data_IF_390178419735
#
_entry.id   IF_390178419735
#
_cell.length_a   1.000
_cell.length_b   1.000
_cell.length_c   1.000
_cell.angle_alpha   90.00
_cell.angle_beta   90.00
_cell.angle_gamma   90.00
#
_symmetry.space_group_name_H-M   'P 1'
#
loop_
_entity.id
_entity.type
_entity.pdbx_description
1 polymer ?
#
# COMPACT_ATOMS: atom_id res chain seq x y z
N UNK A 1 9.98 4.60 -19.37
CA UNK A 1 8.95 4.82 -18.17
C UNK A 1 8.56 3.54 -17.73
N UNK A 2 7.68 3.47 -16.91
CA UNK A 2 6.88 2.13 -16.88
C UNK A 2 5.35 2.35 -17.22
N UNK A 3 5.11 1.75 -17.55
CA UNK A 3 3.43 1.63 -18.66
C UNK A 3 2.59 1.87 -17.49
N UNK A 4 1.11 2.51 -17.35
CA UNK A 4 0.20 2.97 -16.67
C UNK A 4 -0.74 2.17 -17.89
N UNK A 5 -0.41 1.65 -18.70
CA UNK A 5 -1.97 0.94 -19.68
C UNK A 5 -2.75 0.02 -18.57
N UNK A 6 -3.72 0.32 -18.67
CA UNK A 6 -5.17 -0.52 -17.90
C UNK A 6 -5.37 -0.22 -16.24
N UNK A 7 -4.81 0.26 -15.54
CA UNK A 7 -4.49 1.00 -14.63
C UNK A 7 -5.86 1.86 -14.44
N UNK A 8 -6.88 1.68 -13.94
CA UNK A 8 -8.32 2.62 -13.41
C UNK A 8 -8.56 2.28 -11.85
N UNK A 9 -8.66 3.50 -11.30
CA UNK A 9 -9.15 3.60 -9.94
C UNK A 9 -10.60 3.04 -10.11
N UNK A 10 -10.27 2.24 -8.77
CA UNK A 10 -11.76 1.41 -8.35
C UNK A 10 -11.86 1.52 -6.50
N UNK A 11 -12.67 1.60 -6.24
CA UNK A 11 -12.91 0.86 -4.98
C UNK A 11 -12.81 -0.12 -4.53
N UNK A 12 -12.15 -0.55 -3.20
CA UNK A 12 -12.12 -1.78 -2.58
C UNK A 12 -13.20 -2.78 -2.17
N UNK A 13 -13.39 -3.44 -2.68
CA UNK A 13 -14.41 -4.54 -2.88
C UNK A 13 -14.61 -6.16 -2.03
N UNK A 14 -15.20 -6.75 -2.11
CA UNK A 14 -15.04 -8.27 -1.30
C UNK A 14 -14.06 -9.42 -2.07
N UNK A 15 -13.84 -8.93 -3.79
CA UNK A 15 -12.76 -10.17 -3.55
C UNK A 15 -11.83 -9.05 -3.70
N UNK A 16 -10.92 -8.41 -3.03
CA UNK A 16 -10.46 -7.98 -2.22
C UNK A 16 -9.57 -9.06 -1.05
N UNK A 17 -10.78 -9.12 -0.63
CA UNK A 17 -10.40 -10.05 0.45
C UNK A 17 -9.67 -11.65 0.59
N UNK A 18 -9.73 -12.11 -0.36
CA UNK A 18 -8.77 -13.25 -0.35
C UNK A 18 -6.93 -12.80 -1.24
N UNK A 19 -6.74 -11.68 -0.49
CA UNK A 19 -5.67 -10.77 -0.63
C UNK A 19 -4.84 -11.53 0.24
N UNK A 20 -2.94 -11.46 0.37
CA UNK A 20 -2.25 -11.83 1.53
C UNK A 20 -1.71 -10.71 2.13
N UNK A 21 -1.86 -9.76 1.45
CA UNK A 21 -1.83 -8.14 1.79
C UNK A 21 -2.33 -7.16 1.47
N UNK A 22 -2.71 -6.09 2.57
CA UNK A 22 -3.25 -5.27 1.70
C UNK A 22 -2.93 -3.80 2.27
N UNK A 23 -2.20 -3.12 1.33
CA UNK A 23 -1.28 -2.01 1.96
C UNK A 23 -1.77 -0.38 1.77
N UNK A 24 -1.74 0.28 2.90
CA UNK A 24 -2.39 1.33 2.69
C UNK A 24 -1.40 1.81 2.74
N UNK A 25 -1.08 3.88 2.12
CA UNK A 25 -0.01 4.81 1.66
C UNK A 25 0.07 5.55 3.55
N UNK A 26 -1.37 5.55 3.96
CA UNK A 26 -1.82 6.66 5.38
C UNK A 26 -1.91 5.56 6.65
N UNK A 27 -2.02 6.07 7.70
CA UNK A 27 -2.51 5.70 8.73
C UNK A 27 -3.83 5.68 8.63
N UNK A 28 -4.71 6.78 7.56
CA UNK A 28 -5.98 6.88 7.49
C UNK A 28 -6.45 5.66 6.51
N UNK A 29 -5.67 5.37 5.43
CA UNK A 29 -6.08 4.48 4.23
C UNK A 29 -6.23 2.62 5.49
N UNK A 30 -5.30 2.92 6.02
CA UNK A 30 -4.78 0.84 7.24
C UNK A 30 -6.76 1.43 7.99
N UNK A 31 -6.80 2.45 9.00
CA UNK A 31 -7.70 2.50 9.66
C UNK A 31 -8.75 2.28 8.83
N UNK A 32 -8.95 2.81 7.46
CA UNK A 32 -10.23 2.37 6.62
C UNK A 32 -10.49 0.98 5.93
N UNK A 33 -9.10 0.64 5.82
CA UNK A 33 -8.85 -1.25 5.29
C UNK A 33 -9.40 -1.83 6.26
N UNK A 34 -8.89 -1.67 7.16
CA UNK A 34 -9.09 -2.81 8.96
C UNK A 34 -10.13 -3.02 8.88
N UNK A 35 -11.29 -1.50 8.87
CA UNK A 35 -12.44 -1.00 9.27
C UNK A 35 -13.30 -1.87 8.44
N UNK A 36 -12.79 -2.31 6.78
CA UNK A 36 -13.32 -3.23 5.70
C UNK A 36 -13.31 -4.35 6.02
N UNK A 37 -12.17 -4.84 6.31
CA UNK A 37 -11.40 -6.77 6.30
C UNK A 37 -11.97 -6.75 8.04
N UNK A 38 -12.30 -6.72 8.56
CA UNK A 38 -12.31 -6.42 9.99
C UNK A 38 -13.14 -8.07 10.09
N UNK A 39 -12.77 -9.00 10.75
CA UNK A 39 -13.68 -10.74 10.45
C UNK A 39 -13.64 -11.15 9.28
N UNK A 40 -13.18 -10.79 8.51
CA UNK A 40 -13.52 -10.96 7.02
C UNK A 40 -12.39 -11.66 6.04
N UNK A 41 -11.04 -10.82 6.56
CA UNK A 41 -9.98 -11.60 5.73
C UNK A 41 -8.98 -11.74 6.28
N UNK A 42 -7.87 -12.97 6.56
CA UNK A 42 -6.65 -13.25 6.45
C UNK A 42 -5.68 -12.26 6.06
N UNK A 43 -5.35 -11.02 5.54
CA UNK A 43 -5.20 -10.11 4.74
C UNK A 43 -3.96 -9.22 6.08
N UNK A 44 -2.73 -9.09 5.48
CA UNK A 44 -1.81 -8.67 6.26
C UNK A 44 -2.27 -6.88 6.27
N UNK A 45 -2.52 -6.55 7.05
CA UNK A 45 -3.14 -4.88 6.46
C UNK A 45 -1.69 -3.97 7.80
N UNK A 46 -1.54 -3.61 6.71
CA UNK A 46 -0.37 -2.13 7.10
C UNK A 46 -0.19 -1.05 6.11
N UNK A 47 0.69 -0.10 6.46
CA UNK A 47 1.46 0.68 5.73
C UNK A 47 2.52 0.67 4.91
N UNK A 48 2.73 0.94 3.33
CA UNK A 48 3.68 0.48 2.48
C UNK A 48 5.07 0.61 3.06
N UNK A 49 5.39 1.59 3.79
CA UNK A 49 6.83 2.03 4.47
C UNK A 49 6.94 1.37 5.69
N UNK A 50 5.76 0.88 6.42
CA UNK A 50 5.98 0.06 7.33
C UNK A 50 6.79 -1.25 7.40
N UNK A 51 6.32 -1.96 5.82
CA UNK A 51 7.09 -3.25 5.49
C UNK A 51 7.85 -2.95 5.26
N UNK A 52 8.92 -1.59 4.67
CA UNK A 52 10.16 -1.01 4.31
C UNK A 52 11.16 -0.68 6.01
N UNK A 53 10.21 -1.12 7.42
CA UNK A 53 10.78 -0.66 8.54
C UNK A 53 10.84 0.60 8.79
N UNK A 54 9.62 1.56 7.94
CA UNK A 54 10.06 3.03 8.08
C UNK A 54 8.77 3.12 8.73
N UNK A 55 8.45 4.26 10.05
CA UNK A 55 7.36 4.11 10.39
C UNK A 55 6.19 5.36 10.27
N UNK A 56 6.24 6.20 8.68
CA UNK A 56 5.93 7.19 8.26
C UNK A 56 4.54 7.48 6.96
N UNK A 57 4.22 8.07 7.10
CA UNK A 57 3.03 8.17 5.76
C UNK A 57 3.78 8.45 4.91
N UNK A 58 3.42 8.27 3.47
CA UNK A 58 3.48 8.77 2.06
C UNK A 58 2.27 9.63 2.42
N UNK A 59 2.95 11.16 1.99
CA UNK A 59 2.06 12.35 1.95
C UNK A 59 1.64 12.37 0.30
N UNK A 60 0.11 12.59 0.09
CA UNK A 60 -0.58 12.49 -1.18
C UNK A 60 -0.39 13.71 -1.98
N UNK A 61 0.51 13.51 -3.27
CA UNK A 61 0.80 14.37 -3.87
C UNK A 61 -0.24 15.54 -4.61
N UNK A 62 -1.39 14.92 -4.06
CA UNK A 62 -2.45 15.99 -5.27
C UNK A 62 -3.03 17.14 -3.60
N UNK A 63 -2.63 16.83 -2.55
CA UNK A 63 -2.70 17.87 -1.20
C UNK A 63 -1.13 18.55 -1.20
N UNK A 64 0.16 17.65 -1.70
CA UNK A 64 1.31 18.15 -1.13
C UNK A 64 1.74 18.81 -2.57
N UNK A 65 1.18 18.15 -3.84
CA UNK A 65 2.14 18.85 -4.90
C UNK A 65 3.32 17.97 -4.95
N UNK A 66 3.88 17.93 -4.23
CA UNK A 66 5.56 16.71 -4.57
C UNK A 66 5.15 15.57 -4.40
N UNK A 67 4.93 15.47 -5.64
CA UNK A 67 5.26 14.16 -6.37
C UNK A 67 6.86 13.26 -6.63
N UNK A 68 7.41 14.16 -6.21
CA UNK A 68 8.91 13.31 -6.25
C UNK A 68 8.76 12.94 -4.86
N UNK A 69 8.41 13.14 -3.91
CA UNK A 69 8.60 12.53 -2.34
C UNK A 69 7.53 11.41 -2.28
N UNK A 70 6.33 11.38 -2.59
CA UNK A 70 5.68 10.36 -3.18
C UNK A 70 6.33 9.70 -4.07
N UNK A 71 7.02 9.49 -5.32
CA UNK A 71 7.14 8.30 -5.81
C UNK A 71 8.83 7.67 -4.84
N UNK A 72 10.06 8.46 -4.40
CA UNK A 72 10.37 7.89 -3.90
C UNK A 72 10.36 7.12 -2.54
N UNK A 73 9.35 7.42 -1.75
CA UNK A 73 8.60 6.44 -1.14
C UNK A 73 7.45 5.60 -1.18
N UNK A 74 7.34 5.37 -2.10
CA UNK A 74 6.64 4.49 -3.01
C UNK A 74 7.49 3.70 -3.99
N UNK A 75 8.57 3.90 -4.08
CA UNK A 75 10.11 2.70 -4.79
C UNK A 75 10.55 2.33 -3.06
N UNK A 76 11.14 3.09 -2.32
CA UNK A 76 11.26 2.38 -1.35
C UNK A 76 10.35 1.24 -0.56
N UNK A 77 9.06 1.80 -0.56
CA UNK A 77 7.97 0.71 -0.04
C UNK A 77 8.20 -0.75 -0.71
N UNK A 78 7.53 -0.29 -2.20
CA UNK A 78 7.95 -1.61 -3.48
C UNK A 78 9.22 -2.52 -3.05
N UNK A 79 10.08 -1.87 -3.29
CA UNK A 79 11.66 -2.60 -3.10
C UNK A 79 11.84 -3.54 -2.24
N UNK A 80 11.40 -2.66 -0.81
CA UNK A 80 11.28 -3.22 0.65
C UNK A 80 10.52 -4.74 0.63
N UNK A 81 8.79 -4.04 0.47
CA UNK A 81 8.37 -5.46 0.06
C UNK A 81 8.84 -6.50 -0.65
N UNK A 82 9.08 -6.36 -2.24
CA UNK A 82 9.52 -7.41 -3.11
C UNK A 82 10.76 -8.12 -2.05
N UNK A 83 11.91 -7.53 -1.89
CA UNK A 83 12.78 -7.89 -0.97
C UNK A 83 12.54 -9.09 0.16
N UNK A 84 11.19 -8.93 0.90
CA UNK A 84 10.52 -9.64 1.69
C UNK A 84 10.26 -10.86 1.79
N UNK A 85 9.10 -10.98 0.46
CA UNK A 85 8.54 -11.19 -0.47
C UNK A 85 9.26 -12.43 -0.82
N UNK A 86 10.53 -12.59 -1.36
CA UNK A 86 11.26 -13.34 -2.20
C UNK A 86 12.46 -14.17 -0.66
N UNK A 87 12.48 -13.69 0.40
CA UNK A 87 12.69 -14.65 1.24
C UNK A 87 11.49 -15.51 2.11
N UNK A 88 10.42 -15.22 1.47
CA UNK A 88 9.03 -15.84 2.08
C UNK A 88 8.84 -17.33 1.02
N UNK A 89 9.94 -17.05 0.49
CA UNK A 89 9.61 -18.27 -1.09
C UNK A 89 10.70 -19.68 -0.60
#
# INVERSE_FOLDING_TARGET
>A
GISAKGLVSRTLDATDLDADYILGMDASNVRNIHAFVDGKSDATVARLLEVAGVPRDIADPWYTGDFDATYRDVTLGCNALLEQLKKEL
#
